data_IF_833981049932
#
_entry.id   IF_833981049932
#
_cell.length_a   1.000
_cell.length_b   1.000
_cell.length_c   1.000
_cell.angle_alpha   90.00
_cell.angle_beta   90.00
_cell.angle_gamma   90.00
#
_symmetry.space_group_name_H-M   'P 1'
#
loop_
_entity.id
_entity.type
_entity.pdbx_description
1 polymer ?
#
# COMPACT_ATOMS: atom_id res chain seq x y z
N UNK A 1 53.89 19.25 -47.02
CA UNK A 1 54.03 18.07 -47.01
C UNK A 1 53.31 17.61 -45.52
N UNK A 2 52.55 16.48 -46.13
CA UNK A 2 51.56 16.06 -44.94
C UNK A 2 53.01 15.02 -44.52
N UNK A 3 53.20 15.22 -43.39
CA UNK A 3 54.24 14.23 -42.71
C UNK A 3 53.16 12.99 -41.87
N UNK A 4 53.43 11.53 -43.27
CA UNK A 4 52.93 10.54 -42.50
C UNK A 4 53.60 10.04 -40.84
N UNK A 5 52.69 9.07 -40.34
CA UNK A 5 53.25 9.00 -38.77
C UNK A 5 54.37 8.32 -39.29
N UNK A 6 55.20 7.85 -37.91
CA UNK A 6 56.66 7.26 -38.70
C UNK A 6 56.74 5.70 -38.99
N UNK A 7 56.70 5.28 -39.17
CA UNK A 7 56.69 3.40 -39.61
C UNK A 7 57.55 2.59 -38.77
N UNK A 8 57.73 3.45 -37.19
CA UNK A 8 58.91 2.73 -36.17
C UNK A 8 58.02 1.54 -35.34
N UNK A 9 57.69 0.82 -35.57
CA UNK A 9 57.11 -0.27 -34.43
C UNK A 9 57.39 0.12 -33.22
N UNK A 10 56.74 1.03 -32.29
CA UNK A 10 57.17 1.23 -31.42
C UNK A 10 56.17 -0.03 -30.21
N UNK A 11 56.59 -0.53 -29.29
CA UNK A 11 56.42 -1.47 -28.41
C UNK A 11 55.11 -0.90 -27.43
N UNK A 12 55.42 0.45 -27.48
CA UNK A 12 54.89 1.20 -26.59
C UNK A 12 53.70 2.21 -26.60
N UNK A 13 52.78 2.06 -26.60
CA UNK A 13 51.56 3.70 -26.98
C UNK A 13 51.75 4.82 -26.60
N UNK A 14 52.25 6.26 -27.59
CA UNK A 14 52.37 6.91 -27.35
C UNK A 14 51.01 7.81 -27.49
N UNK A 15 50.36 8.11 -26.38
CA UNK A 15 49.63 9.03 -26.26
C UNK A 15 49.75 10.48 -26.59
N UNK A 16 50.56 10.96 -26.83
CA UNK A 16 50.60 12.06 -27.37
C UNK A 16 50.68 12.36 -28.55
N UNK A 17 50.48 11.73 -29.21
CA UNK A 17 49.57 11.64 -30.53
C UNK A 17 48.01 11.67 -30.90
N UNK A 18 47.31 12.09 -30.12
CA UNK A 18 46.36 11.34 -29.60
C UNK A 18 45.47 12.86 -28.66
N UNK A 19 45.37 14.03 -28.92
CA UNK A 19 45.66 15.08 -28.56
C UNK A 19 44.42 16.13 -29.57
N UNK A 20 44.42 15.77 -30.57
CA UNK A 20 42.63 16.43 -31.40
C UNK A 20 41.42 15.77 -30.75
N UNK A 21 41.02 17.13 -31.06
CA UNK A 21 39.02 16.76 -30.44
C UNK A 21 38.37 15.45 -31.30
N UNK A 22 39.14 15.12 -32.17
CA UNK A 22 38.65 14.02 -33.26
C UNK A 22 39.58 12.80 -33.12
N UNK A 23 40.71 12.72 -32.10
CA UNK A 23 41.50 11.77 -31.98
C UNK A 23 41.01 10.49 -31.53
N UNK A 24 41.13 9.19 -32.23
CA UNK A 24 40.49 8.05 -32.40
C UNK A 24 41.15 6.90 -32.08
N UNK A 25 41.01 5.92 -30.94
CA UNK A 25 42.01 4.64 -30.97
C UNK A 25 40.77 3.26 -31.31
N UNK A 26 41.37 2.89 -32.83
CA UNK A 26 40.37 1.68 -33.42
C UNK A 26 41.67 0.58 -33.38
N UNK A 27 40.66 -0.23 -32.31
CA UNK A 27 41.28 -1.58 -32.43
C UNK A 27 40.81 -1.98 -33.28
N UNK A 28 41.19 -3.37 -33.91
CA UNK A 28 40.50 -3.88 -35.23
C UNK A 28 40.86 -5.47 -34.84
N UNK A 29 39.56 -6.67 -34.96
CA UNK A 29 39.65 -7.80 -34.39
C UNK A 29 40.52 -8.66 -34.17
N UNK A 30 41.58 -8.13 -35.58
CA UNK A 30 42.50 -9.07 -35.65
C UNK A 30 44.16 -8.64 -34.94
N UNK A 31 44.60 -7.42 -34.33
CA UNK A 31 45.46 -7.25 -33.48
C UNK A 31 45.38 -7.21 -32.76
N UNK A 32 45.35 -7.89 -31.75
CA UNK A 32 45.16 -7.85 -30.23
C UNK A 32 46.35 -7.30 -29.33
N UNK A 33 47.50 -7.00 -30.16
CA UNK A 33 49.03 -7.14 -29.47
C UNK A 33 49.10 -5.66 -28.88
N UNK A 34 48.02 -4.61 -29.15
CA UNK A 34 48.38 -3.27 -28.31
C UNK A 34 47.52 -2.85 -27.53
N UNK A 35 46.76 -3.62 -26.57
CA UNK A 35 46.82 -3.28 -25.17
C UNK A 35 45.90 -4.71 -24.31
N UNK A 36 46.86 -5.10 -23.70
CA UNK A 36 47.08 -6.26 -22.91
C UNK A 36 46.23 -5.66 -21.78
N UNK A 37 44.83 -5.28 -21.75
CA UNK A 37 44.71 -4.87 -19.99
C UNK A 37 44.50 -6.25 -18.76
N UNK A 38 45.70 -6.37 -18.83
CA UNK A 38 46.13 -8.19 -18.30
C UNK A 38 47.49 -7.97 -17.64
N UNK A 39 47.98 -6.81 -17.26
CA UNK A 39 48.76 -6.56 -16.35
C UNK A 39 48.91 -5.47 -15.47
N UNK A 40 48.52 -5.58 -14.29
CA UNK A 40 48.36 -4.39 -13.17
C UNK A 40 48.53 -2.86 -12.87
N UNK A 41 47.54 -2.53 -14.44
CA UNK A 41 47.42 -1.10 -14.95
C UNK A 41 45.67 -1.37 -14.76
N UNK A 42 45.29 -0.18 -13.84
CA UNK A 42 44.09 -0.43 -13.81
C UNK A 42 43.79 0.74 -14.96
N UNK A 43 42.76 1.23 -15.53
CA UNK A 43 42.33 2.43 -16.32
C UNK A 43 41.50 2.91 -15.01
N UNK A 44 41.97 4.29 -14.08
CA UNK A 44 41.16 4.73 -13.06
C UNK A 44 39.86 5.64 -13.83
N UNK A 45 39.50 5.96 -15.61
CA UNK A 45 38.19 5.34 -16.14
C UNK A 45 38.17 5.29 -17.41
N UNK A 46 37.02 4.80 -18.23
CA UNK A 46 36.88 5.07 -19.15
C UNK A 46 35.44 6.06 -19.84
N UNK A 47 35.93 6.71 -20.78
CA UNK A 47 34.58 7.93 -20.96
C UNK A 47 34.60 7.00 -22.35
N UNK A 48 32.83 6.74 -22.68
CA UNK A 48 32.49 6.38 -24.05
C UNK A 48 31.13 7.54 -24.65
N UNK A 49 31.47 8.15 -25.17
CA UNK A 49 30.15 9.07 -25.95
C UNK A 49 29.31 8.12 -26.04
N UNK A 50 28.70 6.88 -26.51
CA UNK A 50 28.25 5.79 -26.71
C UNK A 50 27.86 4.92 -25.75
N UNK A 51 27.27 3.76 -26.85
CA UNK A 51 26.94 2.62 -25.50
C UNK A 51 27.98 1.75 -24.90
N UNK A 52 27.77 0.75 -23.71
CA UNK A 52 29.34 0.14 -23.44
C UNK A 52 28.83 -1.15 -23.88
N UNK A 53 28.87 -1.94 -24.88
CA UNK A 53 28.51 -3.28 -25.27
C UNK A 53 29.53 -4.18 -24.63
N UNK A 54 29.10 -4.68 -23.90
CA UNK A 54 30.13 -5.25 -22.51
C UNK A 54 29.38 -7.15 -22.04
N UNK A 55 30.20 -8.34 -22.77
CA UNK A 55 29.22 -9.34 -22.56
C UNK A 55 29.66 -9.53 -20.84
N UNK A 56 30.31 -9.27 -20.27
CA UNK A 56 30.00 -9.03 -18.55
C UNK A 56 30.87 -7.82 -18.21
N UNK A 57 29.87 -6.73 -16.62
CA UNK A 57 30.40 -6.34 -16.06
C UNK A 57 30.98 -6.88 -14.59
N UNK A 58 31.86 -5.98 -14.26
CA UNK A 58 32.46 -6.26 -12.82
C UNK A 58 32.94 -5.36 -12.03
N UNK A 59 31.99 -5.02 -11.23
CA UNK A 59 32.15 -3.73 -9.99
C UNK A 59 32.73 -4.79 -9.29
N UNK A 60 34.05 -3.76 -8.35
CA UNK A 60 34.59 -4.33 -7.02
C UNK A 60 35.45 -5.56 -7.14
N UNK A 61 35.50 -5.84 -8.15
CA UNK A 61 35.74 -7.74 -8.36
C UNK A 61 34.47 -8.44 -7.90
N UNK A 62 33.10 -8.03 -8.15
CA UNK A 62 32.33 -8.67 -8.08
C UNK A 62 31.61 -8.66 -9.52
N UNK A 63 31.11 -9.61 -10.38
CA UNK A 63 30.61 -9.73 -11.23
C UNK A 63 28.62 -8.85 -11.26
N UNK A 64 28.39 -8.37 -12.11
CA UNK A 64 27.24 -7.52 -12.09
C UNK A 64 25.64 -8.44 -13.17
N UNK A 65 25.45 -9.31 -12.84
CA UNK A 65 24.35 -10.03 -13.71
C UNK A 65 23.26 -8.84 -14.04
N UNK A 66 23.57 -8.47 -15.47
CA UNK A 66 22.67 -8.02 -15.88
C UNK A 66 21.49 -8.34 -16.89
N UNK A 67 21.19 -9.45 -16.50
CA UNK A 67 20.30 -10.57 -17.45
C UNK A 67 19.00 -9.98 -16.53
N UNK A 68 18.77 -9.66 -15.39
CA UNK A 68 18.01 -8.93 -14.61
C UNK A 68 17.55 -7.59 -15.10
N UNK A 69 17.97 -6.86 -15.85
CA UNK A 69 17.98 -5.62 -16.20
C UNK A 69 17.54 -5.26 -18.11
N UNK A 70 17.56 -6.51 -18.21
CA UNK A 70 16.81 -6.73 -19.46
C UNK A 70 15.54 -6.51 -20.36
N UNK A 71 15.12 -6.15 -21.11
CA UNK A 71 13.51 -5.98 -21.01
C UNK A 71 12.58 -5.52 -20.20
N UNK A 72 13.06 -4.91 -19.07
CA UNK A 72 12.02 -4.17 -18.36
C UNK A 72 11.39 -2.95 -18.68
N UNK A 73 9.98 -2.50 -18.65
CA UNK A 73 9.08 -1.19 -18.75
C UNK A 73 9.17 -0.67 -17.77
N UNK A 74 9.83 0.30 -17.35
CA UNK A 74 9.06 1.50 -16.37
C UNK A 74 8.02 1.30 -16.27
N UNK A 75 7.67 1.28 -14.77
CA UNK A 75 6.29 1.63 -14.49
C UNK A 75 5.49 -0.03 -14.19
N UNK A 76 5.95 -1.04 -14.72
CA UNK A 76 5.34 -2.14 -14.69
C UNK A 76 6.09 -3.39 -14.26
N UNK A 77 5.54 -4.18 -13.97
CA UNK A 77 6.38 -5.73 -12.92
C UNK A 77 6.36 -6.53 -14.15
N UNK A 78 7.59 -7.09 -14.92
CA UNK A 78 8.09 -8.46 -15.59
C UNK A 78 8.76 -9.63 -14.56
N UNK A 79 8.29 -10.67 -14.82
CA UNK A 79 8.37 -11.89 -13.85
C UNK A 79 9.96 -11.74 -13.80
N UNK A 80 10.62 -12.51 -12.57
CA UNK A 80 11.91 -12.84 -12.29
C UNK A 80 13.18 -11.40 -13.35
N UNK A 81 12.54 -10.26 -12.56
CA UNK A 81 13.68 -9.15 -13.26
C UNK A 81 13.45 -8.07 -11.80
N UNK A 82 14.19 -7.14 -12.17
CA UNK A 82 14.23 -5.80 -11.23
C UNK A 82 12.84 -5.11 -11.99
N UNK A 83 12.65 -4.49 -11.04
CA UNK A 83 11.39 -3.75 -10.75
C UNK A 83 11.94 -2.10 -10.79
N UNK A 84 11.43 -1.28 -11.41
CA UNK A 84 11.49 0.18 -11.92
C UNK A 84 10.63 0.95 -12.26
N UNK A 85 10.38 1.95 -11.15
CA UNK A 85 9.30 2.97 -11.04
C UNK A 85 9.06 3.52 -12.52
N UNK A 86 8.25 4.57 -12.83
CA UNK A 86 8.32 5.16 -14.04
C UNK A 86 8.45 6.45 -13.56
N UNK A 87 8.26 7.54 -14.31
CA UNK A 87 7.90 8.91 -13.97
C UNK A 87 7.39 9.62 -12.45
N UNK A 88 6.38 8.98 -12.46
CA UNK A 88 5.20 9.42 -11.47
C UNK A 88 5.90 8.36 -10.30
N UNK A 89 7.17 7.75 -10.70
CA UNK A 89 7.28 6.97 -9.15
C UNK A 89 5.97 5.74 -8.88
N UNK A 90 5.32 5.55 -9.87
CA UNK A 90 4.49 4.74 -10.01
C UNK A 90 4.79 2.98 -10.21
N UNK A 91 4.64 1.84 -9.90
CA UNK A 91 4.68 0.71 -10.27
C UNK A 91 2.98 -0.04 -10.03
N UNK A 92 2.88 -0.71 -11.44
CA UNK A 92 1.78 -1.75 -11.42
C UNK A 92 1.84 -3.21 -11.52
N UNK A 93 1.12 -3.68 -11.70
CA UNK A 93 0.93 -4.60 -12.24
C UNK A 93 1.69 -6.12 -11.07
N UNK A 94 2.03 -6.18 -9.71
CA UNK A 94 2.52 -6.60 -8.57
C UNK A 94 1.16 -7.99 -9.17
N UNK A 95 1.37 -9.28 -9.23
CA UNK A 95 0.37 -10.00 -9.32
C UNK A 95 -0.19 -10.42 -7.60
N UNK A 96 0.86 -10.37 -6.81
CA UNK A 96 0.69 -10.81 -5.24
C UNK A 96 1.44 -9.63 -4.69
N UNK A 97 1.43 -8.98 -3.59
CA UNK A 97 2.37 -8.42 -2.60
C UNK A 97 2.35 -8.91 -0.90
N UNK A 98 3.10 -9.11 -0.74
CA UNK A 98 3.27 -9.62 0.60
C UNK A 98 4.31 -8.90 1.09
N UNK A 99 4.03 -8.10 2.18
CA UNK A 99 4.39 -6.63 3.40
C UNK A 99 4.89 -7.02 4.73
N UNK A 100 5.73 -6.95 5.42
CA UNK A 100 5.34 -6.67 6.54
C UNK A 100 4.36 -5.74 7.50
N UNK A 101 5.01 -4.17 6.60
CA UNK A 101 3.66 -3.18 6.69
C UNK A 101 3.33 -2.30 5.29
N UNK A 102 2.31 -2.14 5.59
CA UNK A 102 2.06 -1.24 4.41
C UNK A 102 1.25 -0.03 4.80
N UNK A 103 1.81 0.79 4.10
CA UNK A 103 1.84 2.41 4.67
C UNK A 103 0.76 3.12 3.60
N UNK A 104 0.24 4.00 3.90
CA UNK A 104 -0.30 5.32 2.97
C UNK A 104 -1.61 4.74 2.86
N UNK A 105 -2.28 5.06 1.63
CA UNK A 105 -4.18 4.49 1.43
C UNK A 105 -4.36 3.74 0.66
N UNK A 106 -5.29 2.91 0.72
CA UNK A 106 -5.76 1.65 0.11
C UNK A 106 -6.96 2.57 -0.68
N UNK A 107 -6.77 2.97 -2.46
CA UNK A 107 -7.76 3.61 -2.87
C UNK A 107 -8.43 2.52 -3.68
N UNK A 108 -8.54 1.13 -3.59
CA UNK A 108 -9.97 0.21 -3.86
C UNK A 108 -10.97 0.67 -3.12
N UNK A 109 -11.99 0.61 -4.09
CA UNK A 109 -13.30 1.13 -3.63
C UNK A 109 -13.74 0.04 -3.00
N UNK A 110 -14.07 -0.64 -3.49
CA UNK A 110 -14.29 -2.05 -2.76
C UNK A 110 -13.20 -3.27 -2.17
N UNK A 111 -13.75 -3.66 -1.07
CA UNK A 111 -12.57 -4.32 -0.56
C UNK A 111 -13.06 -5.84 0.00
N UNK A 112 -13.76 -6.06 -0.67
CA UNK A 112 -14.57 -8.03 -0.10
C UNK A 112 -13.92 -9.08 0.14
N UNK A 113 -12.23 -9.08 0.47
CA UNK A 113 -11.70 -10.46 0.80
C UNK A 113 -11.11 -9.62 2.57
N UNK A 114 -11.40 -8.55 2.48
CA UNK A 114 -10.87 -8.16 4.13
C UNK A 114 -12.04 -9.10 5.48
N UNK A 115 -11.55 -10.04 5.57
CA UNK A 115 -12.17 -10.84 6.89
C UNK A 115 -11.66 -10.40 8.20
N UNK A 116 -10.27 -9.90 8.20
CA UNK A 116 -10.19 -9.11 9.35
C UNK A 116 -9.26 -8.20 9.51
N UNK A 117 -9.35 -6.95 10.93
CA UNK A 117 -8.34 -5.92 11.04
C UNK A 117 -7.85 -5.82 12.41
N UNK A 118 -7.20 -5.35 12.81
CA UNK A 118 -6.59 -4.74 14.13
C UNK A 118 -7.49 -4.04 14.73
N UNK A 119 -7.01 -2.85 15.57
CA UNK A 119 -8.16 -2.34 15.84
C UNK A 119 -8.09 -0.66 15.21
N UNK A 120 -9.59 -0.38 14.94
CA UNK A 120 -9.96 1.07 14.21
C UNK A 120 -9.76 2.11 14.84
N UNK A 121 -9.24 3.25 15.20
CA UNK A 121 -9.58 4.11 16.20
C UNK A 121 -10.83 4.92 15.61
N UNK A 122 -11.09 4.92 14.42
CA UNK A 122 -12.53 5.88 13.63
C UNK A 122 -12.57 5.27 12.82
N UNK A 123 -13.79 4.75 12.54
CA UNK A 123 -14.71 4.52 11.35
C UNK A 123 -15.51 5.28 10.66
N UNK A 124 -16.11 5.20 9.80
CA UNK A 124 -16.80 6.14 8.96
C UNK A 124 -17.77 4.96 8.27
N UNK A 125 -18.84 5.34 8.09
CA UNK A 125 -19.58 3.97 7.54
C UNK A 125 -20.79 5.25 6.87
N UNK A 126 -20.86 5.07 5.19
CA UNK A 126 -21.77 5.68 4.86
C UNK A 126 -23.02 5.04 4.39
N UNK A 127 -23.00 4.08 4.46
CA UNK A 127 -24.11 2.80 4.11
C UNK A 127 -24.62 1.70 5.45
N UNK A 128 -25.33 0.80 5.81
CA UNK A 128 -25.70 0.52 6.99
C UNK A 128 -24.64 -0.55 7.35
N UNK A 129 -24.64 -0.70 8.59
CA UNK A 129 -23.86 -1.85 9.64
C UNK A 129 -24.51 -3.01 9.76
N UNK A 130 -24.22 -4.08 9.11
CA UNK A 130 -25.17 -5.17 9.51
C UNK A 130 -24.01 -5.99 10.11
N UNK A 131 -24.69 -6.76 11.25
CA UNK A 131 -23.72 -7.40 12.53
C UNK A 131 -24.41 -7.05 14.01
N UNK A 132 -24.10 -7.60 14.79
CA UNK A 132 -23.84 -7.32 16.40
C UNK A 132 -22.51 -6.91 16.84
N UNK A 133 -23.04 -5.21 17.42
CA UNK A 133 -22.03 -4.46 18.95
C UNK A 133 -22.44 -5.34 19.83
N UNK A 134 -21.28 -6.00 19.93
CA UNK A 134 -21.23 -7.02 21.15
C UNK A 134 -20.77 -6.22 22.29
N UNK A 135 -20.43 -4.63 22.20
CA UNK A 135 -19.50 -4.05 23.53
C UNK A 135 -21.17 -4.06 24.28
N UNK A 136 -20.93 -4.32 25.82
CA UNK A 136 -21.72 -3.69 26.80
C UNK A 136 -21.98 -2.63 26.82
N UNK A 137 -21.28 -1.24 26.82
CA UNK A 137 -21.74 0.09 27.08
C UNK A 137 -21.54 0.56 26.14
N UNK A 138 -22.80 1.32 25.30
CA UNK A 138 -22.58 2.51 24.32
C UNK A 138 -23.25 3.73 24.43
N UNK A 139 -22.45 4.32 25.48
CA UNK A 139 -22.78 5.59 25.83
C UNK A 139 -22.62 7.06 24.85
N UNK A 140 -22.26 6.32 23.47
CA UNK A 140 -22.26 7.82 22.53
C UNK A 140 -24.08 7.25 21.50
N UNK A 141 -24.38 6.07 21.72
CA UNK A 141 -25.89 5.98 20.91
C UNK A 141 -26.87 7.09 21.33
N UNK A 142 -27.01 8.22 20.47
CA UNK A 142 -28.00 9.60 20.83
C UNK A 142 -29.48 9.55 20.04
N UNK A 143 -29.52 8.54 19.14
CA UNK A 143 -30.64 8.25 18.59
C UNK A 143 -30.24 6.85 17.73
N UNK A 144 -31.40 5.79 18.04
CA UNK A 144 -31.58 4.85 17.38
C UNK A 144 -32.79 4.69 16.22
N UNK A 145 -33.06 4.39 15.03
CA UNK A 145 -33.66 3.93 14.61
C UNK A 145 -35.21 3.52 14.72
N UNK A 146 -35.79 2.93 13.62
CA UNK A 146 -36.95 2.00 14.10
C UNK A 146 -36.69 0.42 14.78
N UNK A 147 -36.86 0.26 15.87
CA UNK A 147 -36.62 -0.95 16.47
C UNK A 147 -38.05 -1.80 16.41
N UNK A 148 -37.78 -3.38 15.77
CA UNK A 148 -38.21 -4.31 15.56
C UNK A 148 -38.67 -4.90 17.18
N UNK A 149 -38.31 -4.98 18.07
CA UNK A 149 -38.00 -5.45 19.08
C UNK A 149 -36.67 -5.09 19.87
N UNK A 150 -37.22 -4.53 21.63
CA UNK A 150 -36.32 -3.86 22.33
C UNK A 150 -36.63 -4.57 23.76
N UNK A 151 -35.51 -5.79 24.04
CA UNK A 151 -35.52 -6.61 25.34
C UNK A 151 -34.17 -5.45 26.12
N UNK A 152 -34.57 -5.08 27.02
CA UNK A 152 -33.71 -4.86 28.62
C UNK A 152 -34.62 -5.18 29.78
N UNK A 153 -33.20 -6.01 30.37
CA UNK A 153 -33.07 -6.55 31.31
C UNK A 153 -33.01 -5.79 32.60
N UNK A 154 -32.43 -4.27 32.46
CA UNK A 154 -32.89 -3.23 34.19
C UNK A 154 -34.13 -2.60 33.88
N UNK A 155 -33.99 -1.54 34.44
CA UNK A 155 -34.55 -0.46 34.14
C UNK A 155 -34.81 0.14 32.81
N UNK A 156 -35.94 0.67 32.59
CA UNK A 156 -36.04 1.80 31.10
C UNK A 156 -36.60 3.49 32.16
N UNK A 157 -35.53 4.14 31.79
CA UNK A 157 -35.69 5.18 32.57
C UNK A 157 -36.34 6.75 31.50
N UNK A 158 -37.00 6.94 31.71
CA UNK A 158 -38.12 7.90 30.47
C UNK A 158 -39.11 8.01 30.53
N UNK A 159 -39.98 8.97 29.78
CA UNK A 159 -41.03 8.77 29.09
C UNK A 159 -41.47 7.98 28.18
N UNK A 160 -43.17 7.30 28.28
CA UNK A 160 -43.15 6.45 27.13
C UNK A 160 -44.33 7.89 26.61
N UNK A 161 -44.22 8.19 25.45
CA UNK A 161 -45.00 9.00 24.44
C UNK A 161 -45.85 8.27 24.03
N UNK A 162 -45.92 7.01 23.55
CA UNK A 162 -46.88 6.48 22.81
C UNK A 162 -48.60 7.06 23.48
N UNK A 163 -49.60 7.35 23.15
CA UNK A 163 -50.93 7.77 24.06
C UNK A 163 -51.73 6.35 24.30
N UNK A 164 -51.32 5.37 22.60
CA UNK A 164 -52.23 4.07 23.61
C UNK A 164 -50.95 3.02 23.56
N UNK A 165 -51.11 2.16 24.83
CA UNK A 165 -50.13 1.10 25.59
C UNK A 165 -51.02 -0.09 25.71
N UNK A 166 -51.58 -0.46 24.52
CA UNK A 166 -52.59 -2.05 24.58
C UNK A 166 -51.63 -3.30 25.47
N UNK A 167 -50.51 -3.03 25.30
CA UNK A 167 -49.72 -4.34 25.17
C UNK A 167 -48.96 -3.95 26.56
N UNK A 168 -49.13 -3.02 27.45
CA UNK A 168 -48.89 -2.74 28.99
C UNK A 168 -50.04 -4.14 29.59
N UNK A 169 -49.64 -5.44 30.15
CA UNK A 169 -50.73 -5.97 30.99
C UNK A 169 -50.46 -6.19 32.44
N UNK A 170 -49.44 -5.76 32.55
CA UNK A 170 -49.08 -5.18 33.76
C UNK A 170 -47.77 -4.21 34.22
N UNK A 171 -48.47 -3.23 35.22
CA UNK A 171 -47.33 -2.50 36.11
C UNK A 171 -47.04 -2.59 37.35
N UNK A 172 -45.63 -2.64 37.48
CA UNK A 172 -45.38 -3.13 39.14
C UNK A 172 -45.98 -1.74 40.01
N UNK A 173 -44.99 -1.94 41.18
CA UNK A 173 -45.51 -1.00 42.55
C UNK A 173 -45.64 0.60 41.62
N UNK A 174 -46.66 1.45 41.70
CA UNK A 174 -46.78 2.42 41.24
C UNK A 174 -46.93 3.70 42.55
N UNK A 175 -46.39 4.43 42.64
CA UNK A 175 -46.02 5.43 43.85
C UNK A 175 -46.93 6.20 43.39
N UNK A 176 -47.03 6.81 42.25
CA UNK A 176 -48.27 7.87 42.06
C UNK A 176 -48.43 7.80 40.60
N UNK A 177 -50.29 8.00 40.25
CA UNK A 177 -50.68 7.75 39.13
C UNK A 177 -51.66 9.30 39.07
N UNK A 178 -51.29 9.61 37.66
CA UNK A 178 -52.21 11.08 37.24
C UNK A 178 -52.71 10.82 36.37
N UNK A 179 -53.95 10.96 35.58
CA UNK A 179 -54.72 10.39 34.81
C UNK A 179 -55.38 11.74 34.87
N UNK A 180 -56.17 11.93 32.98
CA UNK A 180 -56.41 13.11 32.91
C UNK A 180 -58.21 12.97 32.67
N UNK A 181 -58.24 11.36 33.16
CA UNK A 181 -59.70 10.60 32.39
C UNK A 181 -59.72 9.98 33.72
N UNK A 182 -61.03 9.61 33.97
CA UNK A 182 -61.80 8.07 34.78
C UNK A 182 -60.76 6.70 34.40
N UNK A 183 -60.85 6.80 35.81
CA UNK A 183 -59.87 5.18 35.77
C UNK A 183 -60.59 4.00 35.66
N UNK A 184 -60.95 3.51 35.01
CA UNK A 184 -61.87 2.10 34.86
C UNK A 184 -61.13 0.93 36.07
N UNK A 185 -61.55 0.22 37.05
CA UNK A 185 -60.63 -0.64 37.52
C UNK A 185 -61.59 -2.01 37.39
N UNK A 186 -60.42 -3.24 37.40
CA UNK A 186 -61.56 -4.46 37.35
C UNK A 186 -61.01 -4.77 39.14
N UNK A 187 -61.56 -4.38 40.29
CA UNK A 187 -61.55 -4.44 41.24
C UNK A 187 -62.47 -5.98 41.99
N UNK A 188 -61.82 -6.96 41.85
CA UNK A 188 -62.96 -7.96 42.24
C UNK A 188 -62.93 -7.94 43.48
N UNK A 189 -62.31 -7.50 44.61
CA UNK A 189 -61.94 -7.43 46.20
C UNK A 189 -62.06 -6.42 46.77
N UNK A 190 -63.25 -6.18 46.97
CA UNK A 190 -63.42 -4.63 48.51
C UNK A 190 -63.06 -4.91 49.22
N UNK A 191 -61.95 -4.94 50.09
CA UNK A 191 -61.85 -5.43 51.74
C UNK A 191 -62.63 -3.97 52.18
N UNK A 192 -63.47 -4.55 52.93
CA UNK A 192 -64.40 -3.98 53.87
C UNK A 192 -63.89 -3.48 54.83
N UNK A 193 -63.04 -2.23 55.58
CA UNK A 193 -62.68 -2.00 56.94
C UNK A 193 -63.99 -2.33 57.78
#
# INVERSE_FOLDING_TARGET
MSSLPPTTNSPIFNCSFFLGSNDYLTIAVADKRYQKLGGTGVFNSIAVAGNLDCGSLTIAGSAVDLSSLSGITAGTVTASKLVMVDANKDISSFRNLTATNLTGTLQTAAQPNITSVGTLSSLTVSGNISGTLTTAAQPNITSVGTLSSLTVSGNISGTLTTASQPNITSVGTLSSLTTTNTITTNITTIQRL
#
